data_IF_313164623880
#
_entry.id   IF_313164623880
#
_cell.length_a   1.000
_cell.length_b   1.000
_cell.length_c   1.000
_cell.angle_alpha   90.00
_cell.angle_beta   90.00
_cell.angle_gamma   90.00
#
_symmetry.space_group_name_H-M   'P 1'
#
loop_
_entity.id
_entity.type
_entity.pdbx_description
1 polymer ?
#
# COMPACT_ATOMS: atom_id res chain seq x y z
N UNK A 1 -65.41 38.47 -18.97
CA UNK A 1 -64.63 37.30 -19.33
C UNK A 1 -63.23 37.65 -18.35
N UNK A 2 -62.50 36.69 -17.64
CA UNK A 2 -61.10 36.87 -17.05
C UNK A 2 -60.58 35.44 -16.94
N UNK A 3 -59.25 35.20 -17.50
CA UNK A 3 -58.31 34.08 -17.88
C UNK A 3 -57.88 33.71 -16.83
N UNK A 4 -58.14 32.09 -16.18
CA UNK A 4 -58.10 31.58 -14.80
C UNK A 4 -56.65 31.17 -15.44
N UNK A 5 -55.76 31.49 -14.19
CA UNK A 5 -54.19 31.44 -14.53
C UNK A 5 -53.70 29.94 -13.78
N UNK A 6 -53.50 28.80 -15.06
CA UNK A 6 -52.34 27.96 -15.08
C UNK A 6 -51.90 27.41 -13.15
N UNK A 7 -52.69 26.58 -13.31
CA UNK A 7 -52.31 25.34 -11.99
C UNK A 7 -51.63 23.65 -13.13
N UNK A 8 -50.34 24.43 -13.42
CA UNK A 8 -49.83 23.14 -14.03
C UNK A 8 -48.09 23.89 -13.80
N UNK A 9 -47.18 22.78 -13.20
CA UNK A 9 -47.01 21.45 -12.64
C UNK A 9 -46.24 21.25 -11.78
N UNK A 10 -46.83 20.23 -10.34
CA UNK A 10 -45.40 20.10 -9.80
C UNK A 10 -45.43 18.44 -9.67
N UNK A 11 -46.03 17.72 -10.79
CA UNK A 11 -45.99 16.90 -10.47
C UNK A 11 -44.19 16.04 -11.50
N UNK A 12 -43.63 16.74 -12.15
CA UNK A 12 -42.95 16.43 -13.15
C UNK A 12 -41.08 16.42 -11.73
N UNK A 13 -41.52 17.04 -10.79
CA UNK A 13 -40.12 16.41 -10.14
C UNK A 13 -40.62 14.87 -8.78
N UNK A 14 -41.45 14.33 -9.43
CA UNK A 14 -41.90 12.44 -8.57
C UNK A 14 -41.19 12.04 -9.67
N UNK A 15 -41.09 12.07 -10.82
CA UNK A 15 -40.57 10.64 -11.84
C UNK A 15 -38.92 10.77 -11.80
N UNK A 16 -38.57 11.87 -11.21
CA UNK A 16 -36.76 11.58 -11.44
C UNK A 16 -36.27 10.36 -10.71
N UNK A 17 -36.00 9.36 -11.57
CA UNK A 17 -35.34 8.63 -10.26
C UNK A 17 -34.08 8.97 -9.65
N UNK A 18 -33.82 8.56 -8.76
CA UNK A 18 -32.87 8.42 -7.75
C UNK A 18 -31.73 8.61 -8.65
N UNK A 19 -30.48 9.66 -8.20
CA UNK A 19 -29.12 9.27 -9.07
C UNK A 19 -28.77 8.11 -8.43
N UNK A 20 -28.13 7.15 -9.86
CA UNK A 20 -27.15 6.06 -9.48
C UNK A 20 -26.57 5.91 -7.75
N UNK A 21 -26.61 5.73 -6.71
CA UNK A 21 -25.61 5.60 -5.78
C UNK A 21 -24.18 5.16 -6.36
N UNK A 22 -23.68 6.02 -5.91
CA UNK A 22 -22.15 6.39 -5.72
C UNK A 22 -21.55 4.76 -5.93
N UNK A 23 -20.97 3.97 -6.74
CA UNK A 23 -20.62 2.93 -6.43
C UNK A 23 -19.34 2.57 -5.02
N UNK A 24 -19.37 1.15 -4.19
CA UNK A 24 -18.83 1.41 -3.09
C UNK A 24 -17.43 1.12 -3.58
N UNK A 25 -16.39 1.74 -3.07
CA UNK A 25 -14.83 2.26 -3.04
C UNK A 25 -14.43 0.74 -2.96
N UNK A 26 -13.56 0.56 -3.79
CA UNK A 26 -13.26 -0.67 -4.38
C UNK A 26 -12.23 -1.79 -2.70
N UNK A 27 -12.75 -2.81 -2.71
CA UNK A 27 -12.10 -3.73 -1.55
C UNK A 27 -10.62 -3.40 -1.45
N UNK A 28 -10.30 -3.04 0.00
CA UNK A 28 -8.56 -2.47 0.13
C UNK A 28 -8.22 -3.14 1.32
N UNK A 29 -6.83 -4.28 1.06
CA UNK A 29 -6.74 -5.58 2.08
C UNK A 29 -5.14 -5.03 2.26
N UNK A 30 -4.92 -5.27 3.49
CA UNK A 30 -3.33 -5.22 4.13
C UNK A 30 -2.78 -6.11 4.44
N UNK A 31 -1.76 -6.29 3.80
CA UNK A 31 -0.50 -7.66 4.74
C UNK A 31 -0.27 -7.18 6.12
N UNK A 32 -0.18 -7.80 6.88
CA UNK A 32 0.23 -7.64 8.24
C UNK A 32 1.66 -7.75 8.51
N UNK A 33 2.09 -8.41 8.17
CA UNK A 33 3.95 -8.68 7.93
C UNK A 33 4.23 -8.04 7.36
N UNK A 34 4.20 -7.44 6.02
CA UNK A 34 4.64 -6.62 4.69
C UNK A 34 4.50 -5.08 4.57
N UNK A 35 3.43 -4.81 4.95
CA UNK A 35 3.10 -3.47 5.37
C UNK A 35 2.71 -3.10 3.87
N UNK A 36 2.29 -3.70 3.16
CA UNK A 36 1.72 -3.25 1.74
C UNK A 36 0.09 -3.50 1.94
N UNK A 37 -0.40 -2.47 1.17
CA UNK A 37 -2.20 -2.22 1.26
C UNK A 37 -2.30 -3.23 -0.58
N UNK A 38 -3.26 -3.79 -1.25
CA UNK A 38 -3.75 -4.66 -2.41
C UNK A 38 -5.46 -4.07 -2.13
N UNK A 39 -5.44 -3.15 -3.28
CA UNK A 39 -6.71 -2.50 -3.58
C UNK A 39 -7.72 -3.40 -4.92
N UNK A 40 -8.60 -4.24 -4.42
CA UNK A 40 -8.83 -4.83 -5.89
C UNK A 40 -9.72 -3.72 -6.84
N UNK A 41 -9.57 -3.33 -8.29
CA UNK A 41 -10.05 -3.03 -8.94
C UNK A 41 -11.06 -3.47 -9.60
N UNK A 42 -10.57 -4.62 -10.13
CA UNK A 42 -11.96 -6.14 -10.45
C UNK A 42 -11.50 -7.43 -10.52
N UNK A 43 -12.25 -8.24 -10.33
CA UNK A 43 -11.99 -9.60 -10.22
C UNK A 43 -10.63 -9.87 -11.23
N UNK A 44 -10.05 -10.40 -10.47
CA UNK A 44 -8.52 -10.69 -10.88
C UNK A 44 -7.35 -9.60 -11.12
N UNK A 45 -7.75 -8.25 -11.12
CA UNK A 45 -6.63 -7.47 -11.22
C UNK A 45 -6.87 -6.30 -9.84
N UNK A 46 -5.77 -5.93 -9.16
CA UNK A 46 -5.22 -5.00 -8.29
C UNK A 46 -4.00 -4.07 -8.17
N UNK A 47 -4.16 -3.22 -7.12
CA UNK A 47 -2.94 -2.72 -7.06
C UNK A 47 -2.24 -2.84 -5.92
N UNK A 48 -1.29 -2.62 -6.18
CA UNK A 48 -0.34 -2.86 -4.70
C UNK A 48 0.45 -1.28 -4.25
N UNK A 49 0.76 -1.07 -3.02
CA UNK A 49 1.35 0.44 -2.63
C UNK A 49 1.55 -0.07 -1.25
N UNK A 50 2.46 0.62 -0.61
CA UNK A 50 2.65 1.39 0.82
C UNK A 50 1.55 1.36 1.43
N UNK A 51 1.67 0.97 2.90
CA UNK A 51 0.82 1.38 3.91
C UNK A 51 1.17 2.92 4.64
N UNK A 52 0.66 3.63 4.97
CA UNK A 52 1.02 4.73 5.93
C UNK A 52 1.93 4.67 6.92
N UNK A 53 2.02 2.89 7.71
CA UNK A 53 3.51 2.57 8.74
C UNK A 53 4.28 2.09 7.69
N UNK A 54 4.42 1.68 7.00
CA UNK A 54 5.54 1.15 6.17
C UNK A 54 5.91 2.93 5.51
N UNK A 55 5.87 3.57 5.40
CA UNK A 55 6.17 5.05 4.75
C UNK A 55 6.48 5.75 6.31
N UNK A 56 5.83 5.54 7.73
CA UNK A 56 6.20 6.00 8.36
C UNK A 56 7.98 5.76 9.17
N UNK A 57 7.86 4.41 8.94
CA UNK A 57 9.29 3.57 9.39
C UNK A 57 10.05 4.00 8.52
N UNK A 58 9.97 3.79 6.66
CA UNK A 58 10.91 3.99 5.67
C UNK A 58 11.06 5.67 6.24
N UNK A 59 11.78 6.38 6.14
CA UNK A 59 12.08 8.06 6.47
C UNK A 59 12.20 8.60 5.10
N UNK A 60 12.80 8.33 3.55
CA UNK A 60 13.22 9.17 2.49
C UNK A 60 13.32 7.32 1.96
N UNK A 61 12.58 7.26 0.74
CA UNK A 61 13.24 6.19 -0.08
C UNK A 61 14.21 6.83 -1.08
N UNK A 62 15.42 6.02 -0.77
CA UNK A 62 16.75 6.11 -1.94
C UNK A 62 16.95 5.58 -2.87
N UNK A 63 16.12 4.53 -3.42
CA UNK A 63 15.96 3.46 -4.21
C UNK A 63 14.67 2.40 -3.96
N UNK A 64 14.35 2.17 -5.37
CA UNK A 64 13.51 1.25 -5.55
C UNK A 64 14.32 0.39 -7.08
N UNK A 65 14.51 -0.93 -6.36
CA UNK A 65 14.69 -1.94 -7.11
C UNK A 65 13.85 -2.75 -7.77
N UNK A 66 13.81 -3.09 -9.18
CA UNK A 66 12.71 -4.20 -9.37
C UNK A 66 13.45 -5.51 -9.48
N UNK A 67 12.91 -6.49 -9.12
CA UNK A 67 13.01 -7.94 -8.91
C UNK A 67 12.49 -8.10 -10.64
N UNK A 68 13.66 -8.42 -11.57
CA UNK A 68 13.73 -8.63 -13.05
C UNK A 68 13.36 -10.38 -12.99
N UNK A 69 13.37 -11.02 -12.32
CA UNK A 69 13.42 -12.30 -12.94
C UNK A 69 11.65 -12.84 -12.94
N UNK A 70 11.51 -12.40 -14.04
CA UNK A 70 10.49 -13.23 -15.01
C UNK A 70 10.33 -14.80 -14.67
N UNK A 71 9.10 -15.73 -13.92
CA UNK A 71 9.44 -17.13 -14.38
C UNK A 71 8.84 -16.81 -15.57
N UNK A 72 10.24 -17.88 -16.08
CA UNK A 72 10.12 -17.91 -17.74
C UNK A 72 8.96 -19.42 -17.68
N UNK A 73 7.65 -18.63 -17.48
CA UNK A 73 6.28 -19.77 -18.25
C UNK A 73 5.17 -18.88 -17.41
N UNK A 74 4.27 -20.10 -18.07
CA UNK A 74 3.00 -19.81 -17.82
C UNK A 74 2.27 -19.99 -16.49
N UNK A 75 3.34 -20.46 -15.38
CA UNK A 75 2.99 -20.62 -14.05
C UNK A 75 2.94 -19.21 -12.87
N UNK A 76 3.55 -18.26 -13.35
CA UNK A 76 3.24 -16.36 -12.97
C UNK A 76 4.36 -16.95 -11.35
N UNK A 77 3.89 -15.71 -10.37
CA UNK A 77 4.65 -15.71 -9.53
C UNK A 77 4.18 -16.44 -8.57
N UNK A 78 4.40 -16.93 -7.45
CA UNK A 78 3.91 -17.40 -5.86
C UNK A 78 3.49 -16.62 -4.98
N UNK A 79 2.32 -16.62 -4.32
CA UNK A 79 2.28 -15.75 -2.85
C UNK A 79 3.93 -15.91 -2.34
N UNK A 80 4.70 -14.39 -1.87
CA UNK A 80 5.40 -14.52 -1.29
C UNK A 80 6.58 -13.44 -2.09
N UNK A 81 6.04 -13.99 -3.67
CA UNK A 81 7.11 -13.79 -4.63
C UNK A 81 7.48 -12.24 -4.53
N UNK A 82 9.05 -11.66 -3.90
CA UNK A 82 9.06 -9.86 -4.15
C UNK A 82 9.12 -9.50 -5.79
N UNK A 83 8.72 -8.26 -5.58
CA UNK A 83 8.31 -7.70 -7.20
C UNK A 83 9.74 -6.14 -7.03
N UNK A 84 9.88 -5.82 -5.77
CA UNK A 84 10.73 -4.86 -6.04
C UNK A 84 11.62 -4.73 -4.81
N UNK A 85 12.88 -4.37 -4.38
CA UNK A 85 13.15 -3.86 -3.39
C UNK A 85 13.54 -2.35 -2.94
N UNK A 86 12.98 -1.85 -2.06
CA UNK A 86 13.45 -0.66 -1.47
C UNK A 86 14.53 -0.42 -0.69
N UNK A 87 15.21 0.26 -0.78
CA UNK A 87 16.06 1.02 -0.17
C UNK A 87 16.25 2.18 0.93
N UNK A 88 16.01 2.69 1.54
CA UNK A 88 15.60 3.36 2.62
C UNK A 88 16.77 4.33 3.76
N UNK A 89 16.80 5.66 3.99
CA UNK A 89 17.60 6.49 5.09
C UNK A 89 16.24 7.16 5.77
N UNK A 90 16.88 7.10 6.79
CA UNK A 90 16.48 7.87 8.16
C UNK A 90 17.12 8.94 9.18
N UNK A 91 16.93 9.65 10.26
CA UNK A 91 17.42 9.83 10.64
C UNK A 91 17.11 10.18 12.50
N UNK A 92 18.04 9.12 12.99
CA UNK A 92 17.60 8.58 14.72
C UNK A 92 18.16 9.61 15.53
N UNK A 93 17.49 10.28 16.46
CA UNK A 93 17.94 10.81 17.81
C UNK A 93 18.91 9.66 18.37
N UNK A 94 20.19 9.57 18.24
CA UNK A 94 21.19 8.72 19.38
C UNK A 94 20.87 9.28 21.07
N UNK A 95 21.30 8.34 22.17
CA UNK A 95 21.00 8.73 23.04
C UNK A 95 22.00 9.69 23.79
N UNK A 96 20.95 10.93 24.14
CA UNK A 96 21.85 12.26 24.87
C UNK A 96 22.16 11.63 25.89
N UNK A 97 23.99 11.60 25.69
CA UNK A 97 24.60 11.74 27.00
C UNK A 97 24.73 13.22 27.59
N UNK A 98 24.60 13.14 29.11
CA UNK A 98 24.06 14.40 30.06
C UNK A 98 24.63 15.77 29.37
N UNK A 99 23.06 16.23 29.00
CA UNK A 99 22.87 17.54 28.74
C UNK A 99 23.07 18.48 27.42
N UNK A 100 23.60 18.60 26.61
CA UNK A 100 23.39 19.48 25.41
C UNK A 100 24.06 18.47 23.74
N UNK A 101 24.17 17.46 23.82
CA UNK A 101 24.65 16.88 21.99
C UNK A 101 23.83 16.07 21.67
N UNK A 102 22.69 16.33 21.46
CA UNK A 102 22.00 15.66 20.32
C UNK A 102 22.84 14.84 18.96
N UNK A 103 23.46 13.83 18.79
CA UNK A 103 24.54 13.57 17.72
C UNK A 103 22.67 12.83 17.35
N UNK A 104 22.65 13.23 15.34
CA UNK A 104 22.05 12.47 14.22
C UNK A 104 22.52 11.78 13.62
N UNK A 105 22.24 10.34 14.29
CA UNK A 105 22.59 9.13 13.00
C UNK A 105 21.89 8.96 11.83
N UNK A 106 22.66 8.78 10.72
CA UNK A 106 21.94 8.22 9.72
C UNK A 106 21.40 6.66 9.83
N UNK A 107 20.22 6.31 10.08
CA UNK A 107 19.79 4.87 10.06
C UNK A 107 19.72 4.44 9.02
N UNK A 108 20.26 3.24 7.82
CA UNK A 108 19.36 2.61 6.34
C UNK A 108 19.16 1.77 6.50
N UNK A 109 18.01 0.70 5.58
CA UNK A 109 17.89 -0.55 5.42
C UNK A 109 17.61 -0.25 4.32
N UNK A 110 17.08 -1.62 3.96
CA UNK A 110 15.92 -2.25 2.59
C UNK A 110 15.37 -3.08 3.38
N UNK A 111 13.98 -3.34 2.40
CA UNK A 111 12.62 -4.32 2.46
C UNK A 111 12.20 -4.76 1.16
N UNK A 112 11.68 -5.75 1.16
CA UNK A 112 11.34 -6.19 -0.20
C UNK A 112 9.86 -6.26 -0.31
N UNK A 113 9.12 -5.34 -1.63
CA UNK A 113 7.96 -5.66 -1.16
C UNK A 113 7.54 -6.80 -2.27
N UNK A 114 6.80 -7.19 -1.33
CA UNK A 114 5.90 -8.63 -2.26
C UNK A 114 4.51 -8.79 -1.95
N UNK A 115 3.95 -9.12 -3.29
CA UNK A 115 2.19 -9.51 -3.09
C UNK A 115 2.23 -11.16 -2.60
N UNK A 116 1.17 -11.27 -1.56
CA UNK A 116 0.96 -12.24 -0.59
C UNK A 116 -0.19 -13.13 -1.64
N UNK A 117 -0.33 -12.87 -2.54
CA UNK A 117 -1.59 -13.38 -3.32
C UNK A 117 -0.82 -13.96 -4.35
N UNK A 118 -0.89 -15.41 -4.87
CA UNK A 118 -0.31 -15.51 -6.55
C UNK A 118 -0.76 -14.97 -7.33
N UNK A 119 -0.01 -14.43 -8.57
CA UNK A 119 -0.26 -13.36 -9.38
C UNK A 119 0.52 -13.85 -10.86
N UNK A 120 -0.01 -13.70 -12.17
CA UNK A 120 0.54 -14.08 -13.35
C UNK A 120 1.64 -12.67 -13.76
N UNK A 121 1.38 -11.57 -13.40
CA UNK A 121 1.87 -10.41 -14.05
C UNK A 121 1.81 -9.09 -13.43
N UNK A 122 3.04 -8.40 -13.40
CA UNK A 122 3.10 -7.66 -12.33
C UNK A 122 3.38 -5.98 -13.53
N UNK A 123 2.73 -5.15 -13.35
CA UNK A 123 3.21 -3.63 -14.10
C UNK A 123 3.14 -2.53 -12.57
N UNK A 124 4.58 -2.22 -12.99
CA UNK A 124 4.87 -1.11 -11.98
C UNK A 124 4.22 0.60 -12.67
N UNK A 125 4.07 1.49 -12.01
CA UNK A 125 3.84 2.47 -11.74
C UNK A 125 5.33 2.81 -11.85
N UNK A 126 5.83 3.25 -12.96
CA UNK A 126 7.39 4.15 -12.87
C UNK A 126 7.61 5.52 -12.88
N UNK A 127 6.01 6.36 -12.84
CA UNK A 127 5.73 7.48 -12.24
C UNK A 127 6.36 7.54 -11.04
N UNK A 128 5.26 7.00 -10.16
CA UNK A 128 5.07 7.16 -8.59
C UNK A 128 6.68 6.56 -8.42
N UNK A 129 7.39 5.54 -8.72
CA UNK A 129 8.95 4.70 -8.53
C UNK A 129 9.70 5.95 -8.71
N UNK A 130 9.76 6.56 -10.10
CA UNK A 130 10.91 7.47 -9.87
C UNK A 130 10.03 9.03 -9.32
N UNK A 131 8.89 9.45 -8.54
CA UNK A 131 8.80 10.24 -7.75
C UNK A 131 9.48 9.53 -6.28
N UNK A 132 8.83 8.41 -5.76
CA UNK A 132 9.85 8.21 -4.37
C UNK A 132 10.95 8.59 -4.77
N UNK A 133 11.89 8.42 -5.41
CA UNK A 133 13.51 8.51 -4.98
C UNK A 133 13.91 9.79 -5.20
N UNK A 134 12.88 10.89 -5.39
CA UNK A 134 13.32 12.39 -5.67
C UNK A 134 13.31 12.95 -3.76
N UNK A 135 14.10 13.77 -3.80
CA UNK A 135 14.90 14.11 -2.38
C UNK A 135 14.00 14.71 -1.86
N UNK A 136 12.56 15.56 -2.27
CA UNK A 136 11.88 16.24 -1.86
C UNK A 136 10.54 15.07 -1.27
N UNK A 137 10.67 13.79 -1.27
CA UNK A 137 9.70 12.58 -0.92
C UNK A 137 8.58 12.69 0.28
N UNK A 138 8.70 13.93 0.06
CA UNK A 138 7.22 14.31 1.35
C UNK A 138 5.96 14.05 1.09
N UNK A 139 5.57 13.50 -0.42
CA UNK A 139 4.55 13.36 -1.23
C UNK A 139 4.17 11.75 -1.69
N UNK A 140 5.07 10.82 -0.80
CA UNK A 140 4.34 9.78 -1.28
C UNK A 140 3.89 9.38 -0.17
N UNK A 141 2.56 9.35 -1.20
CA UNK A 141 1.34 9.34 -0.07
C UNK A 141 1.02 7.46 0.10
N UNK A 142 -0.06 7.30 1.44
CA UNK A 142 -0.76 5.71 1.56
C UNK A 142 -1.54 5.08 0.26
N UNK A 143 -2.37 6.13 -0.41
CA UNK A 143 -3.00 5.89 -1.76
C UNK A 143 -2.25 6.01 -3.14
N UNK A 144 -0.48 5.56 -3.22
CA UNK A 144 0.24 5.64 -4.39
C UNK A 144 0.17 4.44 -4.49
N UNK A 145 0.06 4.46 -5.64
CA UNK A 145 0.20 2.73 -6.43
C UNK A 145 1.67 2.43 -6.61
N UNK A 146 2.52 1.47 -6.27
CA UNK A 146 3.52 1.27 -6.84
C UNK A 146 3.32 0.15 -8.02
N UNK A 147 2.66 -0.91 -8.09
CA UNK A 147 2.59 -2.18 -8.86
C UNK A 147 1.37 -2.53 -9.17
N UNK A 148 0.45 -2.81 -10.32
CA UNK A 148 -0.69 -3.35 -10.54
C UNK A 148 -0.78 -4.72 -10.78
N UNK A 149 -1.01 -5.91 -10.22
CA UNK A 149 -0.83 -7.05 -10.35
C UNK A 149 -2.08 -7.88 -11.12
N UNK A 150 -2.04 -8.77 -11.85
CA UNK A 150 -2.90 -9.68 -12.37
C UNK A 150 -3.02 -10.74 -11.54
N UNK A 151 -3.79 -11.34 -11.08
CA UNK A 151 -4.08 -12.13 -9.99
C UNK A 151 -4.15 -13.51 -11.59
N UNK A 152 -3.15 -14.59 -10.82
CA UNK A 152 -3.09 -16.18 -10.79
C UNK A 152 -5.17 -16.30 -11.24
N UNK A 153 -5.24 -17.08 -12.58
CA UNK A 153 -6.51 -17.56 -12.66
C UNK A 153 -7.09 -18.34 -10.99
N UNK A 154 -8.34 -18.32 -10.64
CA UNK A 154 -8.79 -18.95 -9.60
C UNK A 154 -8.53 -18.66 -8.47
N UNK A 155 -7.52 -17.44 -8.14
CA UNK A 155 -6.87 -16.60 -7.22
C UNK A 155 -8.14 -15.16 -7.05
N UNK A 156 -8.14 -15.26 -6.20
CA UNK A 156 -8.77 -13.86 -5.43
C UNK A 156 -8.29 -13.48 -4.39
N UNK A 157 -8.63 -12.21 -4.13
CA UNK A 157 -8.03 -11.27 -2.90
C UNK A 157 -9.39 -11.20 -1.78
N UNK A 158 -9.09 -12.15 -0.95
CA UNK A 158 -9.64 -12.60 0.70
C UNK A 158 -9.07 -11.97 1.78
N UNK A 159 -10.26 -11.76 2.66
CA UNK A 159 -9.57 -11.98 4.35
C UNK A 159 -9.32 -13.09 4.77
N UNK A 160 -7.73 -13.37 5.19
CA UNK A 160 -7.84 -14.49 5.20
C UNK A 160 -5.95 -15.05 5.07
N UNK A 161 -5.39 -15.65 6.25
CA UNK A 161 -3.69 -16.03 6.24
C UNK A 161 -3.05 -14.62 6.37
N UNK A 162 -2.48 -14.15 4.96
CA UNK A 162 -1.41 -13.30 5.25
C UNK A 162 -2.72 -11.57 5.04
N UNK A 163 -3.55 -11.41 4.38
CA UNK A 163 -4.08 -10.60 4.41
C UNK A 163 -5.40 -10.38 4.88
N UNK A 164 -5.96 -9.04 5.61
CA UNK A 164 -6.88 -8.45 6.30
C UNK A 164 -7.51 -6.93 5.86
N UNK A 165 -8.52 -6.92 6.13
CA UNK A 165 -9.49 -5.54 6.37
C UNK A 165 -8.70 -4.56 7.25
N UNK A 166 -8.93 -3.39 7.33
CA UNK A 166 -8.35 -2.27 7.75
C UNK A 166 -8.29 -2.18 9.30
N UNK A 167 -9.38 -2.75 9.79
CA UNK A 167 -9.74 -2.41 11.16
C UNK A 167 -8.83 -3.69 11.97
N UNK A 168 -8.86 -4.84 11.26
CA UNK A 168 -7.57 -5.58 11.92
C UNK A 168 -6.24 -6.10 11.48
N UNK A 169 -6.19 -4.81 10.32
CA UNK A 169 -4.40 -4.24 10.52
C UNK A 169 -3.99 -2.88 11.54
N UNK A 170 -5.41 -2.14 11.83
CA UNK A 170 -4.97 -1.39 12.76
C UNK A 170 -5.05 -1.99 14.39
N UNK A 171 -5.43 -2.74 14.64
CA UNK A 171 -5.39 -3.81 15.74
C UNK A 171 -4.15 -4.78 16.06
N UNK A 172 -3.69 -5.19 14.74
CA UNK A 172 -2.44 -5.72 14.61
C UNK A 172 -1.36 -4.69 15.05
N UNK A 173 -1.25 -3.22 14.44
CA UNK A 173 -0.34 -2.98 14.30
C UNK A 173 0.18 -2.10 15.68
N UNK A 174 -1.15 -2.04 16.74
CA UNK A 174 -1.59 -1.59 18.01
C UNK A 174 -0.55 -2.34 19.28
N UNK A 175 -0.74 -3.70 18.42
CA UNK A 175 -0.12 -4.75 19.57
C UNK A 175 1.70 -4.94 18.65
N UNK A 176 2.15 -4.48 18.15
CA UNK A 176 3.59 -4.39 17.34
C UNK A 176 4.10 -3.39 17.83
N UNK A 177 3.80 -2.54 18.41
CA UNK A 177 4.46 -1.09 18.94
C UNK A 177 5.42 -0.85 17.53
N UNK A 178 5.89 0.50 18.08
CA UNK A 178 7.13 1.12 16.77
C UNK A 178 8.33 0.15 16.98
N UNK A 179 8.21 -0.95 15.93
CA UNK A 179 9.22 -1.70 15.71
C UNK A 179 9.67 -1.58 14.42
N UNK A 180 11.06 -1.13 14.29
CA UNK A 180 11.61 -0.69 12.93
C UNK A 180 11.41 -2.18 12.20
N UNK A 181 11.71 -2.54 10.76
CA UNK A 181 11.77 -3.41 9.81
C UNK A 181 13.06 -4.14 9.84
N UNK A 182 13.95 -4.28 11.22
CA UNK A 182 14.79 -4.57 11.73
C UNK A 182 14.84 -5.33 13.08
N UNK A 183 14.52 -7.18 13.12
CA UNK A 183 15.34 -7.96 13.93
C UNK A 183 14.78 -9.65 12.99
N UNK A 184 15.87 -9.47 11.75
CA UNK A 184 16.30 -10.86 11.79
C UNK A 184 18.04 -10.88 12.04
N UNK A 185 18.42 -10.18 13.19
CA UNK A 185 20.26 -10.47 13.40
C UNK A 185 20.26 -11.34 14.00
N UNK A 186 20.94 -12.41 13.00
CA UNK A 186 21.29 -13.68 13.18
C UNK A 186 22.01 -13.32 14.69
N UNK A 187 21.07 -14.33 15.65
CA UNK A 187 21.70 -14.11 17.17
C UNK A 187 23.18 -15.73 17.38
N UNK A 188 24.12 -15.26 16.15
CA UNK A 188 25.25 -16.30 15.96
C UNK A 188 26.51 -15.73 16.46
N UNK A 189 26.78 -14.14 16.90
CA UNK A 189 28.20 -13.60 17.51
C UNK A 189 27.81 -13.64 18.20
N UNK A 190 27.75 -14.09 19.89
CA UNK A 190 27.81 -13.63 20.98
C UNK A 190 28.48 -14.98 22.10
N UNK A 191 29.58 -15.44 21.39
CA UNK A 191 30.27 -16.19 22.24
C UNK A 191 32.20 -16.11 22.34
#
# INVERSE_FOLDING_TARGET
ARPANGRRSNEALRNLSPPPRPAPPPPLYFDKNRHVWLRQLRPGLARLGLTRRALEECGSIDRVTKTSSLPNGTDGYAAGTPLMEIEWSAFEISAADELYHTAWENVEGSFAVACSVPFAEARFNEEAIREACRYEAQRFEEDTWLAEITLREGCELSEGGALCGAVEYESSLARLGRAMFAEDVDDEERR
#
